data_IF_899286886346
#
_entry.id   IF_899286886346
#
_cell.length_a   1.000
_cell.length_b   1.000
_cell.length_c   1.000
_cell.angle_alpha   90.00
_cell.angle_beta   90.00
_cell.angle_gamma   90.00
#
_symmetry.space_group_name_H-M   'P 1'
#
loop_
_entity.id
_entity.type
_entity.pdbx_description
1 polymer ?
#
# COMPACT_ATOMS: atom_id res chain seq x y z
N UNK A 1 14.58 -20.28 -14.79
CA UNK A 1 14.86 -20.18 -13.45
C UNK A 1 13.80 -19.64 -12.60
N UNK A 2 13.07 -20.43 -11.88
CA UNK A 2 12.13 -19.72 -11.51
C UNK A 2 12.12 -19.47 -9.41
N UNK A 3 12.19 -18.41 -9.29
CA UNK A 3 12.41 -18.07 -7.98
C UNK A 3 12.23 -16.56 -8.25
N UNK A 4 11.03 -16.22 -7.94
CA UNK A 4 10.09 -15.07 -7.66
C UNK A 4 9.54 -15.12 -6.42
N UNK A 5 9.81 -16.42 -5.63
CA UNK A 5 8.71 -16.62 -4.28
C UNK A 5 9.90 -15.59 -3.29
N UNK A 6 9.38 -14.51 -3.02
CA UNK A 6 9.80 -13.54 -2.28
C UNK A 6 9.33 -14.09 -0.94
N UNK A 7 10.22 -14.40 -0.16
CA UNK A 7 10.18 -14.62 1.47
C UNK A 7 8.90 -13.85 1.89
N UNK A 8 7.59 -14.20 2.60
CA UNK A 8 6.45 -13.63 2.98
C UNK A 8 7.25 -12.87 4.55
N UNK A 9 7.30 -11.42 4.18
CA UNK A 9 7.41 -10.38 5.32
C UNK A 9 6.11 -9.28 5.01
N UNK A 10 5.30 -9.85 6.31
CA UNK A 10 4.06 -9.12 6.72
C UNK A 10 4.02 -7.81 6.29
N UNK A 11 4.99 -6.97 6.32
CA UNK A 11 5.18 -5.63 5.48
C UNK A 11 4.88 -5.40 3.62
N UNK A 12 5.54 -6.70 3.34
CA UNK A 12 5.43 -6.53 1.94
C UNK A 12 4.04 -7.34 1.79
N UNK A 13 3.56 -7.89 1.92
CA UNK A 13 2.33 -8.33 2.04
C UNK A 13 1.02 -7.31 1.91
N UNK A 14 1.50 -6.42 3.50
CA UNK A 14 0.51 -5.16 3.40
C UNK A 14 0.65 -4.05 2.00
N UNK A 15 1.74 -3.93 1.80
CA UNK A 15 1.41 -3.18 0.51
C UNK A 15 1.13 -4.01 -0.68
N UNK A 16 1.53 -4.70 -1.38
CA UNK A 16 0.90 -5.22 -2.11
C UNK A 16 -0.89 -5.78 -1.78
N UNK A 17 -1.41 -5.88 -0.71
CA UNK A 17 -2.57 -5.69 -0.90
C UNK A 17 -3.05 -4.34 -0.60
N UNK A 18 -2.44 -3.00 -0.42
CA UNK A 18 -2.80 -2.02 -0.91
C UNK A 18 -3.02 -1.31 -2.19
N UNK A 19 -1.84 -2.11 -2.89
CA UNK A 19 -1.55 -1.97 -4.11
C UNK A 19 -2.85 -2.43 -5.05
N UNK A 20 -3.52 -3.68 -4.30
CA UNK A 20 -4.31 -4.33 -5.03
C UNK A 20 -5.66 -3.84 -4.75
N UNK A 21 -5.67 -2.98 -3.92
CA UNK A 21 -7.25 -2.22 -3.41
C UNK A 21 -7.23 -1.05 -3.48
N UNK A 22 -5.97 -0.28 -3.96
CA UNK A 22 -6.26 1.18 -4.82
C UNK A 22 -6.65 0.60 -6.65
N UNK A 23 -6.09 -0.65 -7.03
CA UNK A 23 -6.09 -0.84 -8.36
C UNK A 23 -7.66 -1.32 -8.29
N UNK A 24 -8.75 -2.00 -7.75
CA UNK A 24 -9.88 -2.23 -7.69
C UNK A 24 -10.53 -0.99 -7.17
N UNK A 25 -10.10 0.26 -6.34
CA UNK A 25 -11.29 1.71 -6.34
C UNK A 25 -10.97 2.31 -7.79
N UNK A 26 -9.28 2.16 -8.48
CA UNK A 26 -9.73 2.84 -10.03
C UNK A 26 -10.36 2.06 -10.31
N UNK A 27 -10.45 1.23 -10.96
CA UNK A 27 -11.17 0.43 -11.99
C UNK A 27 -12.63 0.37 -11.56
N UNK A 28 -13.17 0.61 -10.43
CA UNK A 28 -14.59 0.92 -9.89
C UNK A 28 -14.89 2.14 -10.36
N UNK A 29 -13.78 2.88 -9.89
CA UNK A 29 -14.15 4.67 -10.41
C UNK A 29 -14.27 4.80 -11.71
N UNK A 30 -13.55 4.35 -12.94
CA UNK A 30 -13.85 4.81 -14.14
C UNK A 30 -15.00 4.54 -15.00
N UNK A 31 -15.64 3.36 -14.60
CA UNK A 31 -17.38 3.75 -15.29
C UNK A 31 -18.62 4.51 -13.94
N UNK A 32 -17.84 4.58 -13.11
CA UNK A 32 -18.51 5.60 -12.43
C UNK A 32 -18.35 7.05 -12.38
N UNK A 33 -17.24 7.80 -12.94
CA UNK A 33 -16.99 8.82 -13.51
C UNK A 33 -18.16 10.23 -13.78
N UNK A 34 -18.94 9.79 -14.68
CA UNK A 34 -19.90 10.39 -14.90
C UNK A 34 -21.27 10.54 -14.19
N UNK A 35 -21.32 9.82 -13.06
CA UNK A 35 -22.24 10.01 -12.05
C UNK A 35 -21.39 10.49 -10.78
N UNK A 36 -20.01 10.45 -10.58
CA UNK A 36 -19.26 10.98 -8.95
C UNK A 36 -18.79 11.82 -9.56
N UNK A 37 -18.68 13.11 -9.11
CA UNK A 37 -18.15 14.30 -9.18
C UNK A 37 -16.57 14.25 -8.84
N UNK A 38 -16.18 13.60 -7.74
CA UNK A 38 -14.96 13.50 -7.59
C UNK A 38 -14.80 12.24 -7.20
N UNK A 39 -13.36 12.08 -7.08
CA UNK A 39 -12.96 10.43 -6.51
C UNK A 39 -12.82 10.52 -4.81
N UNK A 40 -12.62 9.76 -4.29
CA UNK A 40 -12.62 9.54 -3.26
C UNK A 40 -10.90 9.49 -3.03
N UNK A 41 -10.78 10.66 -1.79
CA UNK A 41 -9.43 11.21 -1.54
C UNK A 41 -8.57 10.00 -1.20
N UNK A 42 -7.32 9.45 -2.02
CA UNK A 42 -6.50 8.29 -1.36
C UNK A 42 -5.35 9.03 -0.91
N UNK A 43 -4.25 8.78 -0.10
CA UNK A 43 -2.99 9.14 0.32
C UNK A 43 -2.07 8.31 -0.25
N UNK A 44 -1.87 8.16 -2.16
CA UNK A 44 -0.90 7.40 -2.17
C UNK A 44 0.14 7.61 -2.06
N UNK A 45 0.26 8.92 -2.35
CA UNK A 45 2.07 9.06 -2.02
C UNK A 45 2.41 9.12 -0.77
N UNK A 46 1.50 9.52 0.77
CA UNK A 46 2.01 9.36 1.53
C UNK A 46 2.49 7.98 2.11
N UNK A 47 1.50 7.05 2.05
CA UNK A 47 1.43 5.73 2.07
C UNK A 47 3.03 4.80 1.74
N UNK A 48 2.82 5.23 0.15
CA UNK A 48 4.36 4.92 -1.07
C UNK A 48 5.27 5.20 -0.15
N UNK A 49 5.86 6.36 0.33
CA UNK A 49 6.81 7.07 1.01
C UNK A 49 7.19 6.59 2.68
N UNK A 50 5.84 6.32 2.93
CA UNK A 50 5.80 5.80 4.45
C UNK A 50 6.73 4.04 4.32
N UNK A 51 5.99 3.32 3.17
CA UNK A 51 6.19 2.09 2.85
C UNK A 51 8.00 2.49 2.86
N UNK A 52 8.03 3.50 1.88
CA UNK A 52 9.68 3.14 1.16
C UNK A 52 10.52 3.11 2.06
N UNK A 53 10.13 4.31 3.21
CA UNK A 53 11.04 4.66 4.54
C UNK A 53 11.41 3.02 5.40
N UNK A 54 10.51 2.69 5.15
CA UNK A 54 10.85 1.33 6.36
C UNK A 54 11.80 0.11 5.21
N UNK A 55 10.50 0.42 4.46
CA UNK A 55 11.92 -1.19 3.29
C UNK A 55 12.98 -0.92 2.94
N UNK A 56 13.53 0.58 3.16
CA UNK A 56 14.64 0.62 2.60
C UNK A 56 15.96 0.62 4.26
N UNK A 57 14.95 0.42 5.16
CA UNK A 57 16.18 0.17 6.05
C UNK A 57 16.80 -0.89 6.50
N UNK A 58 18.21 -0.95 6.71
CA UNK A 58 18.74 -2.62 7.18
C UNK A 58 18.17 -3.12 7.94
N UNK A 59 18.22 -2.50 9.09
CA UNK A 59 17.36 -3.49 10.55
C UNK A 59 16.02 -2.16 10.55
N UNK A 60 15.14 -3.27 10.94
CA UNK A 60 14.02 -2.35 11.35
C UNK A 60 13.68 -2.55 13.03
N UNK A 61 13.08 -1.61 13.72
CA UNK A 61 13.16 -1.77 15.11
C UNK A 61 11.30 -2.48 14.98
N UNK A 62 11.23 -3.21 15.91
CA UNK A 62 9.54 -3.47 16.14
C UNK A 62 8.48 -2.19 16.39
N UNK A 63 9.25 -1.22 16.73
CA UNK A 63 8.06 0.50 16.60
C UNK A 63 7.81 0.46 15.43
N UNK A 64 8.49 0.74 14.59
CA UNK A 64 8.57 0.88 13.53
C UNK A 64 8.22 0.03 12.54
N UNK A 65 7.89 -1.01 12.23
CA UNK A 65 7.30 -2.32 11.51
C UNK A 65 5.48 -2.46 12.02
N UNK A 66 5.84 -1.84 13.73
CA UNK A 66 4.25 -1.80 13.84
C UNK A 66 3.72 -0.30 14.04
N UNK A 67 3.97 0.93 13.29
CA UNK A 67 3.46 2.14 12.91
C UNK A 67 3.83 1.96 11.44
N UNK A 68 4.53 0.99 10.55
CA UNK A 68 3.96 1.23 9.54
C UNK A 68 2.60 0.39 8.80
N UNK A 69 2.96 -0.73 9.58
CA UNK A 69 1.27 -2.29 9.58
C UNK A 69 0.36 -0.89 10.11
N UNK A 70 0.34 0.07 11.04
CA UNK A 70 -0.50 1.20 11.19
C UNK A 70 -0.86 2.07 10.01
N UNK A 71 -0.44 2.46 9.60
CA UNK A 71 -0.10 3.65 8.39
C UNK A 71 -0.32 2.86 7.23
N UNK A 72 -0.63 1.83 7.41
CA UNK A 72 -0.71 1.38 6.07
C UNK A 72 -2.03 1.06 5.68
N UNK A 73 -3.41 0.96 6.70
CA UNK A 73 -4.22 0.16 6.70
C UNK A 73 -5.40 2.12 6.98
N UNK A 74 -4.47 3.16 7.32
CA UNK A 74 -5.04 4.47 7.21
C UNK A 74 -5.53 5.06 6.28
N UNK A 75 -6.19 4.47 5.07
CA UNK A 75 -6.53 5.43 4.08
C UNK A 75 -7.52 7.03 4.27
#
# INVERSE_FOLDING_TARGET
MPGDISYPNDLGILNKARVKTEKIIDSLYEPLKDQLNKKPKTYRNRARKNYLKVAKKKRQTRKEIRKAIKNNCNT
#
